data_IF_200586926642
#
_entry.id   IF_200586926642
#
_cell.length_a   1.000
_cell.length_b   1.000
_cell.length_c   1.000
_cell.angle_alpha   90.00
_cell.angle_beta   90.00
_cell.angle_gamma   90.00
#
_symmetry.space_group_name_H-M   'P 1'
#
loop_
_entity.id
_entity.type
_entity.pdbx_description
1 polymer ?
#
# COMPACT_ATOMS: atom_id res chain seq x y z
N UNK A 1 -0.02 10.71 -46.44
CA UNK A 1 -0.82 11.51 -46.13
C UNK A 1 -0.81 12.51 -45.04
N UNK A 2 -0.69 13.75 -45.56
CA UNK A 2 -1.15 14.30 -44.25
C UNK A 2 -2.21 14.75 -43.67
N UNK A 3 -2.99 13.88 -42.57
CA UNK A 3 -3.75 14.71 -41.41
C UNK A 3 -3.95 16.21 -41.35
N UNK A 4 -4.94 16.55 -42.23
CA UNK A 4 -5.06 18.37 -41.84
C UNK A 4 -5.65 18.25 -40.64
N UNK A 5 -5.35 19.03 -39.22
CA UNK A 5 -5.80 19.44 -38.03
C UNK A 5 -6.41 20.64 -38.36
N UNK A 6 -7.67 20.53 -38.14
CA UNK A 6 -8.26 21.49 -38.37
C UNK A 6 -8.99 22.44 -36.84
N UNK A 7 -7.91 23.67 -36.84
CA UNK A 7 -8.06 24.68 -36.21
C UNK A 7 -9.44 24.81 -35.96
N UNK A 8 -10.16 24.60 -34.68
CA UNK A 8 -11.06 24.89 -34.57
C UNK A 8 -11.16 26.72 -34.46
N UNK A 9 -11.83 27.47 -34.75
CA UNK A 9 -12.53 28.69 -34.90
C UNK A 9 -13.07 28.86 -33.49
N UNK A 10 -12.86 29.67 -32.89
CA UNK A 10 -13.48 29.94 -31.31
C UNK A 10 -15.02 30.73 -31.66
N UNK A 11 -16.10 29.54 -31.69
CA UNK A 11 -17.36 29.53 -32.23
C UNK A 11 -18.35 29.70 -31.07
N UNK A 12 -18.26 31.45 -30.45
CA UNK A 12 -18.71 31.41 -29.14
C UNK A 12 -20.27 31.17 -29.48
N UNK A 13 -20.54 30.08 -28.77
CA UNK A 13 -21.72 29.43 -28.31
C UNK A 13 -22.59 30.19 -27.88
N UNK A 14 -23.57 30.89 -28.62
CA UNK A 14 -24.88 32.37 -28.41
C UNK A 14 -25.73 31.50 -27.49
N UNK A 15 -26.03 32.32 -26.34
CA UNK A 15 -26.55 31.75 -24.89
C UNK A 15 -28.22 31.30 -25.07
N UNK A 16 -28.74 31.73 -26.46
CA UNK A 16 -29.90 31.83 -26.66
C UNK A 16 -30.64 30.84 -27.75
N UNK A 17 -31.74 30.21 -27.66
CA UNK A 17 -32.19 29.14 -28.39
C UNK A 17 -31.95 27.87 -28.51
N UNK A 18 -31.30 26.91 -27.60
CA UNK A 18 -30.98 25.24 -27.77
C UNK A 18 -32.77 25.09 -28.23
N UNK A 19 -32.58 24.57 -29.25
CA UNK A 19 -33.93 23.75 -29.92
C UNK A 19 -34.85 22.74 -29.11
N UNK A 20 -36.10 23.34 -28.68
CA UNK A 20 -36.79 22.82 -28.35
C UNK A 20 -36.58 21.15 -28.37
N UNK A 21 -36.72 20.97 -29.39
CA UNK A 21 -35.84 19.22 -29.85
C UNK A 21 -35.14 18.77 -28.99
N UNK A 22 -33.77 19.39 -28.51
CA UNK A 22 -33.04 18.35 -27.41
C UNK A 22 -33.56 18.35 -26.30
N UNK A 23 -34.83 19.37 -25.72
CA UNK A 23 -35.50 19.33 -24.35
C UNK A 23 -36.18 17.85 -24.46
N UNK A 24 -36.77 17.39 -25.36
CA UNK A 24 -37.59 16.01 -25.59
C UNK A 24 -36.63 14.95 -25.96
N UNK A 25 -35.42 14.98 -26.01
CA UNK A 25 -34.68 13.63 -25.93
C UNK A 25 -34.08 13.33 -24.80
N UNK A 26 -34.71 12.18 -24.51
CA UNK A 26 -34.49 11.67 -23.41
C UNK A 26 -33.15 11.14 -22.98
N UNK A 27 -32.55 11.72 -21.88
CA UNK A 27 -31.25 11.54 -21.80
C UNK A 27 -30.42 10.50 -21.18
N UNK A 28 -31.61 9.62 -20.87
CA UNK A 28 -31.82 7.66 -20.83
C UNK A 28 -31.58 7.17 -22.55
N UNK A 29 -31.88 7.66 -23.35
CA UNK A 29 -31.57 7.01 -24.18
C UNK A 29 -31.07 7.69 -25.59
N UNK A 30 -29.29 8.72 -25.18
CA UNK A 30 -28.57 8.94 -26.45
C UNK A 30 -27.86 7.90 -26.97
N UNK A 31 -27.46 6.24 -26.40
CA UNK A 31 -27.04 5.74 -27.24
C UNK A 31 -27.90 5.53 -28.52
N UNK A 32 -29.12 5.42 -28.57
CA UNK A 32 -30.02 4.95 -29.85
C UNK A 32 -30.49 6.43 -30.32
N UNK A 33 -30.12 7.87 -29.54
CA UNK A 33 -30.73 8.70 -30.40
C UNK A 33 -29.40 8.87 -31.22
N UNK A 34 -27.84 8.69 -31.03
CA UNK A 34 -26.59 8.82 -31.65
C UNK A 34 -26.53 7.81 -32.42
N UNK A 35 -27.03 6.85 -32.95
CA UNK A 35 -26.95 5.47 -33.68
C UNK A 35 -27.61 5.90 -34.74
N UNK A 36 -29.02 6.07 -34.55
CA UNK A 36 -30.15 6.12 -35.18
C UNK A 36 -30.04 7.55 -35.85
N UNK A 37 -29.46 8.83 -35.19
CA UNK A 37 -29.07 9.62 -36.57
C UNK A 37 -27.90 9.62 -37.61
N UNK A 38 -26.80 8.47 -36.61
CA UNK A 38 -25.81 8.23 -37.48
C UNK A 38 -26.28 7.72 -38.80
N UNK A 39 -26.97 6.77 -38.84
CA UNK A 39 -27.26 5.97 -39.72
C UNK A 39 -28.09 6.98 -40.96
N UNK A 40 -29.15 7.57 -40.36
CA UNK A 40 -30.08 8.74 -41.20
C UNK A 40 -29.29 10.03 -41.88
N UNK A 41 -28.50 10.61 -41.00
CA UNK A 41 -28.00 12.16 -41.42
C UNK A 41 -25.86 11.82 -41.01
N UNK A 42 -25.13 10.58 -41.67
CA UNK A 42 -23.94 11.31 -41.54
C UNK A 42 -22.83 11.88 -41.46
N UNK A 43 -23.55 12.74 -42.51
CA UNK A 43 -22.91 14.34 -42.81
C UNK A 43 -22.82 14.99 -41.42
N UNK A 44 -23.66 14.50 -40.50
CA UNK A 44 -23.87 15.83 -39.74
C UNK A 44 -23.28 15.24 -38.62
N UNK A 45 -22.54 14.14 -38.33
CA UNK A 45 -21.55 13.71 -37.49
C UNK A 45 -20.47 14.24 -37.64
N UNK A 46 -20.17 14.92 -36.92
CA UNK A 46 -18.10 15.06 -36.71
C UNK A 46 -17.38 14.88 -35.41
N UNK A 47 -17.08 13.85 -35.79
CA UNK A 47 -15.63 13.31 -34.51
C UNK A 47 -14.93 14.18 -34.43
N UNK A 48 -14.81 14.33 -32.89
CA UNK A 48 -13.75 15.37 -32.43
C UNK A 48 -12.85 14.84 -31.50
N UNK A 49 -11.59 15.21 -31.61
CA UNK A 49 -10.45 14.83 -30.88
C UNK A 49 -10.60 15.43 -29.31
N UNK A 50 -11.15 16.91 -29.14
CA UNK A 50 -11.25 17.24 -27.95
C UNK A 50 -12.47 18.11 -28.15
N UNK A 51 -12.71 19.40 -26.70
CA UNK A 51 -13.72 20.05 -26.52
C UNK A 51 -12.92 20.82 -25.84
N UNK A 52 -13.41 22.60 -25.70
CA UNK A 52 -13.04 23.59 -24.41
C UNK A 52 -13.97 23.31 -23.90
N UNK A 53 -14.29 23.47 -22.61
CA UNK A 53 -15.35 23.40 -21.56
C UNK A 53 -15.52 24.90 -21.66
N UNK A 54 -16.96 25.32 -21.74
CA UNK A 54 -17.49 26.76 -21.74
C UNK A 54 -17.40 27.38 -20.30
N UNK A 55 -16.93 26.80 -19.05
CA UNK A 55 -16.70 27.82 -18.28
C UNK A 55 -15.27 27.90 -17.69
N UNK A 56 -14.20 26.87 -17.61
CA UNK A 56 -13.35 26.81 -17.27
C UNK A 56 -12.12 27.13 -18.89
N UNK A 57 -12.48 26.81 -19.77
CA UNK A 57 -11.26 27.66 -21.06
C UNK A 57 -10.59 26.31 -20.92
N UNK A 58 -11.21 25.39 -20.66
CA UNK A 58 -10.18 24.45 -19.79
C UNK A 58 -9.93 22.97 -21.50
N UNK A 59 -9.29 22.49 -22.27
CA UNK A 59 -9.36 21.62 -22.88
C UNK A 59 -9.16 20.09 -22.30
N UNK A 60 -10.49 19.33 -22.74
CA UNK A 60 -10.88 18.26 -22.28
C UNK A 60 -10.86 17.33 -23.76
N UNK A 61 -9.84 16.45 -23.81
CA UNK A 61 -9.41 15.67 -24.76
C UNK A 61 -10.01 13.51 -24.53
N UNK A 62 -9.81 13.10 -25.59
CA UNK A 62 -10.24 11.80 -26.05
C UNK A 62 -10.04 11.02 -24.31
N UNK A 63 -9.64 9.77 -23.88
CA UNK A 63 -8.42 9.38 -22.46
C UNK A 63 -8.17 10.13 -21.66
N UNK A 64 -8.73 11.48 -21.09
CA UNK A 64 -9.18 12.33 -19.96
C UNK A 64 -10.46 11.55 -19.42
N UNK A 65 -9.98 12.14 -17.71
CA UNK A 65 -11.26 11.64 -17.20
C UNK A 65 -11.40 13.30 -16.87
N UNK A 66 -13.02 13.03 -16.78
CA UNK A 66 -14.35 14.15 -16.37
C UNK A 66 -15.01 13.94 -15.34
N UNK A 67 -16.19 14.60 -14.55
CA UNK A 67 -16.93 15.12 -13.40
C UNK A 67 -18.19 15.38 -14.92
N UNK A 68 -19.06 14.77 -14.73
CA UNK A 68 -20.27 15.34 -15.20
C UNK A 68 -21.52 14.79 -14.16
N UNK A 69 -22.94 15.88 -14.27
CA UNK A 69 -24.06 15.93 -13.71
C UNK A 69 -25.44 15.58 -14.81
N UNK A 70 -25.67 14.43 -14.36
CA UNK A 70 -26.70 13.84 -15.04
C UNK A 70 -27.86 13.74 -13.77
N UNK A 71 -28.87 13.79 -13.78
CA UNK A 71 -30.13 13.26 -13.07
C UNK A 71 -30.01 14.01 -12.02
N UNK A 72 -29.15 14.60 -11.59
CA UNK A 72 -28.73 15.52 -10.07
C UNK A 72 -27.86 14.32 -9.49
N UNK A 73 -27.20 12.92 -10.21
CA UNK A 73 -25.96 12.15 -9.65
C UNK A 73 -24.77 12.70 -9.97
N UNK A 74 -23.26 13.17 -9.84
CA UNK A 74 -22.21 12.88 -10.29
C UNK A 74 -21.81 11.81 -10.56
N UNK A 75 -21.71 11.61 -12.09
CA UNK A 75 -20.81 10.83 -12.93
C UNK A 75 -19.36 10.91 -13.43
N UNK A 76 -18.64 9.86 -12.67
CA UNK A 76 -16.95 10.29 -13.42
C UNK A 76 -17.27 9.51 -14.56
N UNK A 77 -15.98 9.88 -15.24
CA UNK A 77 -16.08 9.15 -16.84
C UNK A 77 -14.50 9.28 -17.59
N UNK A 78 -13.93 8.27 -17.96
CA UNK A 78 -13.48 8.38 -19.15
C UNK A 78 -13.57 8.81 -20.15
N UNK A 79 -12.69 9.66 -21.23
CA UNK A 79 -13.72 9.91 -22.17
C UNK A 79 -12.65 9.05 -23.55
N UNK A 80 -13.97 8.44 -24.06
CA UNK A 80 -13.95 7.29 -25.22
C UNK A 80 -13.75 8.31 -26.53
N UNK A 81 -15.46 8.94 -26.68
CA UNK A 81 -15.66 9.82 -27.69
C UNK A 81 -16.13 11.16 -27.79
N UNK A 82 -15.60 12.13 -28.54
CA UNK A 82 -16.59 13.09 -28.67
C UNK A 82 -17.05 13.53 -29.96
N UNK A 83 -18.04 13.93 -30.20
CA UNK A 83 -19.07 13.56 -31.40
C UNK A 83 -19.70 15.22 -31.48
N UNK A 84 -19.33 16.30 -32.49
CA UNK A 84 -20.87 17.38 -32.72
C UNK A 84 -21.20 16.85 -33.71
N UNK A 85 -22.75 17.00 -33.36
CA UNK A 85 -23.70 16.96 -34.16
C UNK A 85 -24.52 18.01 -34.43
N UNK A 86 -24.78 18.00 -36.03
CA UNK A 86 -25.65 19.57 -36.07
C UNK A 86 -26.93 19.03 -36.33
N UNK A 87 -27.60 19.74 -35.50
CA UNK A 87 -29.17 19.32 -35.74
C UNK A 87 -30.01 20.63 -36.31
N UNK A 88 -30.53 20.92 -37.13
CA UNK A 88 -31.10 22.08 -38.04
C UNK A 88 -30.24 23.32 -38.39
N UNK A 89 -29.00 23.36 -38.39
CA UNK A 89 -27.92 24.19 -38.34
C UNK A 89 -26.99 24.61 -37.20
N UNK A 90 -27.85 23.65 -35.92
CA UNK A 90 -27.43 24.28 -35.00
C UNK A 90 -26.20 23.03 -34.35
N UNK A 91 -25.22 23.75 -33.58
CA UNK A 91 -24.12 22.29 -33.48
C UNK A 91 -24.81 21.97 -31.76
N UNK A 92 -24.65 20.55 -31.95
CA UNK A 92 -24.92 19.80 -30.36
C UNK A 92 -23.62 19.67 -30.05
N UNK A 93 -23.18 19.10 -28.72
CA UNK A 93 -22.10 18.58 -28.44
C UNK A 93 -22.41 17.37 -27.48
N UNK A 94 -21.78 16.03 -27.72
CA UNK A 94 -22.22 15.05 -26.72
C UNK A 94 -20.70 14.10 -26.43
N UNK A 95 -20.34 13.34 -25.46
CA UNK A 95 -19.25 13.21 -25.15
C UNK A 95 -19.45 11.71 -24.71
N UNK A 96 -18.75 10.33 -25.34
CA UNK A 96 -19.17 9.13 -24.68
C UNK A 96 -17.95 8.66 -23.90
N UNK A 97 -18.51 8.66 -22.81
CA UNK A 97 -17.08 8.91 -21.30
C UNK A 97 -17.56 6.93 -21.01
N UNK A 98 -16.62 6.17 -20.73
CA UNK A 98 -16.43 5.13 -19.93
C UNK A 98 -16.82 5.38 -18.94
N UNK A 99 -17.60 4.67 -17.74
CA UNK A 99 -17.82 4.83 -16.21
C UNK A 99 -16.65 4.37 -15.24
N UNK A 100 -16.92 5.44 -13.87
CA UNK A 100 -15.96 4.90 -13.01
C UNK A 100 -17.15 4.64 -11.82
N UNK A 101 -17.29 3.76 -11.37
CA UNK A 101 -17.98 3.38 -10.37
C UNK A 101 -17.26 3.32 -8.68
N UNK A 102 -18.00 3.96 -7.69
CA UNK A 102 -17.32 4.86 -6.27
C UNK A 102 -17.72 3.37 -5.43
N UNK A 103 -17.26 4.01 -4.64
CA UNK A 103 -17.26 3.10 -3.03
C UNK A 103 -18.54 2.78 -2.82
N UNK A 104 -19.51 3.29 -2.54
CA UNK A 104 -21.09 2.90 -2.26
C UNK A 104 -21.67 2.21 -3.57
N UNK A 105 -20.98 2.34 -4.88
CA UNK A 105 -21.67 1.48 -5.49
C UNK A 105 -21.05 -0.09 -5.67
N UNK A 106 -19.56 -0.57 -4.75
CA UNK A 106 -19.40 -1.86 -4.51
C UNK A 106 -19.50 -2.36 -3.10
N UNK A 107 -20.39 -1.79 -2.23
CA UNK A 107 -20.25 -2.11 -1.10
C UNK A 107 -21.04 -3.74 -1.22
N UNK A 108 -20.55 -4.72 0.03
CA UNK A 108 -21.03 -6.10 -0.25
C UNK A 108 -20.31 -6.73 -0.95
N UNK A 109 -19.51 -6.56 -1.80
CA UNK A 109 -18.27 -7.03 -2.83
C UNK A 109 -17.32 -7.96 -2.26
N UNK A 110 -16.57 -6.82 -1.27
CA UNK A 110 -15.25 -8.00 -0.72
C UNK A 110 -15.36 -6.66 0.52
N UNK A 111 -14.75 -7.22 1.77
CA UNK A 111 -14.89 -6.40 3.30
C UNK A 111 -13.72 -5.33 2.82
N UNK A 112 -12.57 -5.59 1.98
CA UNK A 112 -11.83 -4.47 1.67
C UNK A 112 -12.30 -3.11 1.47
N UNK A 113 -12.98 -3.36 0.49
CA UNK A 113 -14.24 -1.85 0.21
C UNK A 113 -14.09 -0.95 0.88
N UNK A 114 -14.74 -1.07 2.07
CA UNK A 114 -15.11 -0.33 3.64
C UNK A 114 -13.55 0.56 3.40
N UNK A 115 -12.41 -0.36 3.48
CA UNK A 115 -11.03 0.53 3.94
C UNK A 115 -10.94 2.21 2.30
N UNK A 116 -11.72 1.81 1.35
CA UNK A 116 -11.09 2.69 0.31
C UNK A 116 -12.27 4.22 0.71
N UNK A 117 -11.53 5.04 0.09
CA UNK A 117 -11.98 6.56 0.58
C UNK A 117 -12.85 6.50 -0.56
N UNK A 118 -13.66 8.22 -0.11
CA UNK A 118 -14.47 8.61 -1.60
C UNK A 118 -13.83 8.96 -2.76
N UNK A 119 -12.86 8.86 -2.76
CA UNK A 119 -11.47 9.59 -3.83
C UNK A 119 -11.01 8.70 -4.91
N UNK A 120 -12.06 7.45 -4.50
CA UNK A 120 -11.39 5.75 -4.97
C UNK A 120 -12.39 5.54 -6.04
N UNK A 121 -11.50 5.72 -7.50
CA UNK A 121 -12.66 4.94 -8.34
C UNK A 121 -11.97 4.01 -9.19
N UNK A 122 -13.20 3.06 -9.65
CA UNK A 122 -12.99 2.14 -10.74
C UNK A 122 -13.56 1.72 -11.89
N UNK A 123 -12.30 1.95 -12.76
CA UNK A 123 -13.56 2.12 -13.90
C UNK A 123 -13.75 0.84 -14.49
N UNK A 124 -14.99 0.78 -15.34
CA UNK A 124 -15.68 -0.55 -15.66
C UNK A 124 -15.93 -0.38 -17.12
N UNK A 125 -16.11 -1.38 -18.07
CA UNK A 125 -16.44 -1.27 -19.46
C UNK A 125 -18.28 -0.80 -19.87
N UNK A 126 -18.67 -0.37 -18.59
CA UNK A 126 -19.84 0.46 -19.12
C UNK A 126 -19.50 1.73 -19.67
N UNK A 127 -20.18 1.90 -21.03
CA UNK A 127 -19.84 3.28 -20.96
C UNK A 127 -21.59 4.11 -21.40
N UNK A 128 -21.16 5.06 -21.02
CA UNK A 128 -22.42 6.36 -21.51
C UNK A 128 -22.25 7.46 -22.21
N UNK A 129 -23.43 7.79 -22.59
CA UNK A 129 -23.63 9.36 -23.41
C UNK A 129 -23.72 10.49 -22.57
N UNK A 130 -23.34 11.61 -22.68
CA UNK A 130 -23.29 13.05 -22.04
C UNK A 130 -23.47 13.99 -22.91
N UNK A 131 -24.03 14.88 -22.38
CA UNK A 131 -24.72 16.43 -23.07
C UNK A 131 -22.93 16.94 -22.87
N UNK A 132 -22.64 17.74 -23.65
CA UNK A 132 -21.54 18.57 -23.40
C UNK A 132 -22.39 19.93 -21.93
N UNK A 133 -23.12 20.33 -22.24
CA UNK A 133 -23.43 20.85 -20.91
C UNK A 133 -23.56 20.55 -19.23
N UNK A 134 -23.47 18.84 -19.17
CA UNK A 134 -23.46 17.97 -18.31
C UNK A 134 -22.15 18.15 -17.41
N UNK A 135 -20.90 18.47 -18.28
CA UNK A 135 -19.61 18.15 -17.98
C UNK A 135 -18.91 19.39 -16.72
N UNK A 136 -19.01 19.56 -15.70
CA UNK A 136 -18.69 20.08 -14.72
C UNK A 136 -17.24 20.55 -14.45
N UNK A 137 -16.14 19.31 -14.31
CA UNK A 137 -14.93 19.68 -14.38
C UNK A 137 -14.25 18.85 -15.40
N UNK A 138 -12.71 18.69 -16.02
CA UNK A 138 -11.57 17.93 -15.84
C UNK A 138 -11.03 17.20 -14.01
N UNK A 139 -11.19 16.28 -14.24
CA UNK A 139 -10.61 15.46 -12.71
C UNK A 139 -9.28 14.57 -13.22
N UNK A 140 -8.03 14.45 -12.58
CA UNK A 140 -7.44 13.67 -12.63
C UNK A 140 -7.27 12.35 -11.75
N UNK A 141 -7.19 10.99 -12.31
CA UNK A 141 -7.56 9.67 -11.56
C UNK A 141 -5.90 8.82 -11.66
N UNK A 142 -5.10 9.02 -10.76
CA UNK A 142 -3.65 7.92 -10.25
C UNK A 142 -4.16 6.66 -10.19
N UNK A 143 -2.95 5.95 -10.97
CA UNK A 143 -3.23 4.55 -10.55
C UNK A 143 -2.17 4.71 -9.41
N UNK A 144 -2.48 3.96 -7.80
CA UNK A 144 -2.02 3.99 -6.51
C UNK A 144 -0.97 3.26 -6.69
N UNK A 145 -0.41 2.69 -7.65
CA UNK A 145 0.96 1.42 -7.50
C UNK A 145 1.91 2.55 -7.90
N UNK A 146 1.48 2.89 -9.23
CA UNK A 146 2.65 4.38 -9.72
C UNK A 146 2.70 5.17 -8.44
N UNK A 147 1.87 5.70 -8.13
CA UNK A 147 2.03 6.81 -6.95
C UNK A 147 2.98 5.95 -5.90
N UNK A 148 2.92 4.64 -5.68
CA UNK A 148 3.88 4.54 -4.49
C UNK A 148 5.22 4.31 -5.34
N UNK A 149 4.99 3.38 -6.48
CA UNK A 149 6.55 2.91 -6.91
C UNK A 149 7.51 3.99 -7.55
N UNK A 150 6.74 5.62 -8.04
CA UNK A 150 7.48 6.10 -8.39
C UNK A 150 7.19 7.66 -7.76
N UNK A 151 7.12 7.42 -6.32
CA UNK A 151 6.86 8.49 -5.97
C UNK A 151 5.91 9.59 -6.16
N UNK A 152 4.59 9.86 -6.44
CA UNK A 152 4.52 10.66 -7.63
C UNK A 152 3.82 11.51 -7.14
N UNK A 153 3.75 13.06 -6.93
CA UNK A 153 3.23 13.90 -6.27
C UNK A 153 1.67 13.98 -7.05
N UNK A 154 0.72 14.32 -6.32
CA UNK A 154 -0.76 13.96 -6.54
C UNK A 154 -1.14 15.02 -6.66
N UNK A 155 -2.22 16.07 -7.03
CA UNK A 155 -2.61 17.58 -6.92
C UNK A 155 -3.69 17.00 -5.87
N UNK A 156 -3.88 18.27 -5.52
CA UNK A 156 -5.29 18.25 -4.47
C UNK A 156 -6.40 18.18 -5.21
N UNK A 157 -7.34 17.17 -4.72
CA UNK A 157 -8.86 16.87 -5.06
C UNK A 157 -8.51 15.99 -5.99
N UNK A 158 -7.51 15.55 -6.61
CA UNK A 158 -6.81 14.30 -7.68
C UNK A 158 -7.76 13.00 -6.77
N UNK A 159 -8.49 12.03 -7.82
CA UNK A 159 -9.07 10.36 -7.80
C UNK A 159 -7.89 9.65 -7.49
N UNK A 160 -8.34 8.48 -7.08
CA UNK A 160 -7.34 7.21 -7.20
C UNK A 160 -8.36 6.00 -7.91
N UNK A 161 -7.24 4.90 -8.59
CA UNK A 161 -7.63 3.81 -9.15
C UNK A 161 -7.17 2.62 -8.50
N UNK A 162 -7.18 1.72 -7.93
CA UNK A 162 -6.70 0.16 -7.18
C UNK A 162 -6.84 -0.44 -8.41
N UNK A 163 -8.12 -0.82 -8.89
CA UNK A 163 -8.15 -1.36 -10.50
C UNK A 163 -9.22 -1.34 -10.97
N UNK A 164 -9.59 -1.89 -12.29
CA UNK A 164 -10.55 -2.11 -12.80
C UNK A 164 -11.83 -2.74 -12.49
N UNK A 165 -13.16 -2.47 -12.40
CA UNK A 165 -14.57 -3.48 -12.47
C UNK A 165 -14.40 -4.01 -13.35
N UNK A 166 -14.92 -5.54 -13.62
CA UNK A 166 -15.93 -6.00 -14.33
C UNK A 166 -16.83 -5.81 -14.23
N UNK A 167 -18.22 -5.14 -14.75
CA UNK A 167 -19.26 -5.08 -14.20
C UNK A 167 -20.21 -6.89 -14.48
N UNK A 168 -20.18 -7.31 -15.56
CA UNK A 168 -20.89 -8.42 -15.63
C UNK A 168 -20.40 -9.58 -14.86
N UNK A 169 -18.88 -9.38 -14.68
CA UNK A 169 -18.37 -10.34 -13.92
C UNK A 169 -18.25 -10.44 -12.16
N UNK A 170 -18.61 -9.63 -11.94
CA UNK A 170 -18.40 -8.39 -10.69
C UNK A 170 -17.26 -8.89 -9.70
N UNK A 171 -15.73 -8.78 -10.32
CA UNK A 171 -14.71 -8.81 -10.37
C UNK A 171 -13.74 -8.06 -10.70
N UNK A 172 -12.80 -7.26 -9.85
CA UNK A 172 -11.80 -6.30 -9.95
C UNK A 172 -10.74 -7.32 -10.96
N UNK A 173 -9.71 -6.41 -11.94
CA UNK A 173 -9.36 -7.12 -12.74
C UNK A 173 -7.85 -7.48 -11.86
N UNK A 174 -7.45 -6.45 -10.82
CA UNK A 174 -6.46 -6.67 -10.42
C UNK A 174 -7.05 -7.26 -8.74
N UNK A 175 -6.97 -8.86 -8.12
CA UNK A 175 -7.55 -9.33 -7.54
C UNK A 175 -7.38 -8.02 -5.80
N UNK A 176 -8.30 -8.71 -5.17
CA UNK A 176 -7.92 -7.25 -3.79
C UNK A 176 -6.94 -7.65 -2.94
N UNK A 177 -6.23 -8.97 -2.72
CA UNK A 177 -5.88 -9.05 -2.33
C UNK A 177 -4.06 -8.72 -2.78
N UNK A 178 -4.14 -8.24 -3.86
CA UNK A 178 -3.10 -7.49 -4.57
C UNK A 178 -2.69 -6.10 -4.38
N UNK A 179 -3.50 -5.71 -3.61
CA UNK A 179 -3.86 -4.16 -3.29
C UNK A 179 -2.81 -3.34 -2.51
N UNK A 180 -2.47 -2.52 -2.78
CA UNK A 180 -1.04 -2.09 -1.98
C UNK A 180 -1.42 -1.52 -0.39
N UNK A 181 -0.71 -2.11 0.75
CA UNK A 181 -0.90 -2.33 2.17
C UNK A 181 0.95 -2.16 2.52
N UNK A 182 1.28 -0.80 2.46
CA UNK A 182 2.79 -0.56 2.30
C UNK A 182 3.09 -0.43 4.08
N UNK A 183 1.77 -0.19 4.86
CA UNK A 183 1.98 0.47 6.30
C UNK A 183 2.12 -1.03 6.70
N UNK A 184 3.00 -1.11 8.35
CA UNK A 184 3.02 -2.57 9.46
C UNK A 184 1.32 -2.97 9.91
N UNK A 185 0.25 -1.71 9.84
CA UNK A 185 -1.03 -2.25 9.93
C UNK A 185 -1.95 -2.67 8.83
N UNK A 186 -1.05 -2.80 7.80
CA UNK A 186 -1.90 -3.66 6.52
C UNK A 186 -2.83 -3.32 6.14
N UNK A 187 -3.36 -1.80 6.62
CA UNK A 187 -4.31 -1.03 6.04
C UNK A 187 -4.02 -0.62 4.54
N UNK A 188 -4.96 -0.69 3.48
CA UNK A 188 -5.21 0.09 2.33
C UNK A 188 -3.95 1.23 2.38
N UNK A 189 -3.43 1.20 1.02
CA UNK A 189 -2.60 2.69 1.01
C UNK A 189 -3.49 3.77 1.04
N UNK A 190 -3.90 4.73 1.43
CA UNK A 190 -4.51 6.12 1.27
C UNK A 190 -3.58 7.10 1.33
N UNK A 191 -3.65 7.78 0.13
CA UNK A 191 -2.86 8.97 -0.12
C UNK A 191 -3.48 10.30 0.10
N UNK A 192 -4.34 10.07 1.16
CA UNK A 192 -5.03 11.25 1.97
C UNK A 192 -4.16 11.69 3.37
N UNK A 193 -3.30 10.58 3.35
CA UNK A 193 -2.72 10.12 4.91
C UNK A 193 -1.09 10.57 4.67
N UNK A 194 -0.23 11.13 6.09
CA UNK A 194 1.00 11.33 6.26
C UNK A 194 2.09 9.94 6.04
N UNK A 195 2.58 9.97 5.62
CA UNK A 195 3.37 8.82 5.28
C UNK A 195 4.84 9.21 5.87
N UNK A 196 5.59 8.35 6.28
CA UNK A 196 7.37 8.37 5.90
C UNK A 196 7.75 6.98 5.22
N UNK A 197 8.63 7.22 4.52
CA UNK A 197 9.05 5.78 3.92
C UNK A 197 10.98 5.41 4.97
N UNK A 198 10.66 3.92 5.25
CA UNK A 198 11.47 3.42 5.93
C UNK A 198 12.95 2.97 5.17
N UNK A 199 13.92 3.40 5.70
CA UNK A 199 15.54 3.46 4.96
C UNK A 199 16.16 2.09 5.21
N UNK A 200 15.36 1.28 5.65
CA UNK A 200 15.86 0.05 5.95
C UNK A 200 15.10 -1.02 4.98
N UNK A 201 13.55 -0.88 4.55
CA UNK A 201 12.67 -1.85 4.14
C UNK A 201 12.12 -1.17 3.18
N UNK A 202 12.14 0.08 2.67
CA UNK A 202 11.76 0.82 1.70
C UNK A 202 10.01 1.15 1.91
N UNK A 203 9.64 0.35 2.70
CA UNK A 203 7.98 0.71 3.04
C UNK A 203 7.52 2.01 3.33
N UNK A 204 6.35 2.51 3.58
CA UNK A 204 5.40 3.47 3.38
C UNK A 204 4.87 3.58 5.08
N UNK A 205 5.38 3.98 5.86
CA UNK A 205 4.71 3.99 7.56
C UNK A 205 3.76 4.92 7.97
N UNK A 206 2.42 5.16 8.00
CA UNK A 206 1.58 6.50 8.46
C UNK A 206 2.39 6.95 9.54
N UNK A 207 2.52 7.85 9.84
CA UNK A 207 2.85 8.75 11.16
C UNK A 207 2.18 8.66 11.81
N UNK A 208 1.18 7.82 12.29
CA UNK A 208 0.44 7.39 13.35
C UNK A 208 0.81 5.86 13.87
N UNK A 209 1.25 5.31 13.13
CA UNK A 209 2.03 3.80 13.16
C UNK A 209 3.71 3.71 13.07
N UNK A 210 4.30 5.23 12.51
CA UNK A 210 5.59 5.23 13.28
C UNK A 210 6.26 5.18 14.64
N UNK A 211 5.44 5.27 15.07
CA UNK A 211 5.71 5.56 17.17
C UNK A 211 6.41 6.60 17.36
N UNK A 212 6.71 7.73 16.36
CA UNK A 212 6.80 8.94 16.73
C UNK A 212 5.92 10.03 17.33
N UNK A 213 6.66 10.57 17.76
CA UNK A 213 5.89 11.79 18.40
C UNK A 213 5.76 12.86 17.50
N UNK A 214 4.46 13.45 17.54
CA UNK A 214 4.23 14.47 16.06
C UNK A 214 5.72 15.49 16.16
N UNK A 215 5.88 15.83 17.67
CA UNK A 215 6.98 17.10 17.29
C UNK A 215 8.59 16.39 16.90
N UNK A 216 8.66 15.36 16.84
CA UNK A 216 9.62 14.97 15.74
C UNK A 216 9.17 14.40 14.58
N UNK A 217 7.72 14.32 14.29
CA UNK A 217 7.71 14.66 12.43
C UNK A 217 7.78 15.88 12.12
N UNK A 218 7.20 16.31 12.56
CA UNK A 218 7.24 17.81 12.46
C UNK A 218 8.63 18.39 12.03
N UNK A 219 10.11 17.89 12.73
CA UNK A 219 11.93 18.07 12.58
C UNK A 219 12.05 17.15 11.82
N UNK A 220 11.84 16.56 11.12
CA UNK A 220 12.30 15.13 10.97
C UNK A 220 12.76 15.57 9.27
N UNK A 221 14.33 15.98 9.41
CA UNK A 221 14.85 16.13 8.63
C UNK A 221 14.63 14.94 7.80
N UNK A 222 14.85 14.74 6.59
CA UNK A 222 14.84 13.66 5.63
C UNK A 222 15.81 12.29 5.56
N UNK A 223 16.50 12.34 6.44
CA UNK A 223 17.72 11.03 6.75
C UNK A 223 17.49 10.78 7.95
N UNK A 224 16.94 9.08 7.74
CA UNK A 224 17.33 8.12 8.72
C UNK A 224 16.19 7.84 9.99
N UNK A 225 14.67 7.69 8.92
CA UNK A 225 13.78 6.76 9.30
C UNK A 225 14.07 5.33 9.46
N UNK A 226 13.54 4.56 10.39
CA UNK A 226 13.76 3.38 10.66
C UNK A 226 12.63 2.70 11.32
N UNK A 227 11.35 2.14 10.46
CA UNK A 227 10.25 1.39 10.92
C UNK A 227 10.29 0.50 12.33
N UNK A 228 9.66 0.26 13.25
CA UNK A 228 9.62 -0.38 14.63
C UNK A 228 10.01 -1.60 14.25
N UNK A 229 9.72 -2.25 12.91
CA UNK A 229 9.88 -3.84 12.54
C UNK A 229 11.64 -3.81 12.67
N UNK A 230 11.99 -3.33 11.35
CA UNK A 230 13.35 -2.85 11.43
C UNK A 230 14.17 -2.63 12.65
N UNK A 231 13.83 -1.92 13.36
CA UNK A 231 14.11 -1.73 14.90
C UNK A 231 14.02 -2.78 15.67
N UNK A 232 12.98 -3.09 15.78
CA UNK A 232 12.87 -4.76 16.23
C UNK A 232 14.12 -5.43 15.93
N UNK A 233 14.27 -5.79 14.82
CA UNK A 233 15.12 -6.81 14.01
C UNK A 233 16.18 -6.27 14.35
N UNK A 234 17.26 -5.49 14.67
CA UNK A 234 18.45 -5.07 14.25
C UNK A 234 18.72 -5.32 16.15
N UNK A 235 17.49 -5.24 17.11
CA UNK A 235 18.01 -5.29 18.31
C UNK A 235 17.83 -6.70 18.48
N UNK A 236 17.27 -7.96 17.97
CA UNK A 236 17.49 -9.29 17.89
C UNK A 236 19.17 -9.26 16.91
N UNK A 237 19.30 -9.06 16.17
CA UNK A 237 20.34 -9.46 15.53
C UNK A 237 22.11 -9.02 16.58
N UNK A 238 21.70 -8.08 17.58
CA UNK A 238 22.76 -7.34 17.95
C UNK A 238 22.68 -8.38 19.60
N UNK A 239 21.94 -8.73 19.96
CA UNK A 239 21.96 -9.60 21.21
C UNK A 239 22.33 -11.25 20.56
N UNK A 240 22.07 -11.80 19.34
CA UNK A 240 22.80 -13.06 19.17
C UNK A 240 24.46 -12.77 18.72
N UNK A 241 24.70 -11.89 18.32
CA UNK A 241 26.22 -11.18 17.97
C UNK A 241 26.59 -11.30 19.53
N UNK A 242 26.47 -10.69 20.79
CA UNK A 242 26.64 -10.24 21.76
C UNK A 242 27.10 -11.79 22.76
N UNK A 243 25.61 -12.96 22.33
CA UNK A 243 25.52 -14.27 22.87
C UNK A 243 26.47 -15.18 22.00
N UNK A 244 26.62 -15.27 20.99
CA UNK A 244 27.69 -15.80 20.06
C UNK A 244 29.59 -15.48 20.71
N UNK A 245 30.21 -14.17 20.65
CA UNK A 245 30.55 -13.75 21.11
C UNK A 245 31.06 -14.24 23.25
N UNK A 246 29.72 -14.27 23.78
CA UNK A 246 30.17 -14.89 25.01
C UNK A 246 30.43 -16.61 24.80
N UNK A 247 30.08 -16.91 23.81
CA UNK A 247 30.04 -18.26 24.07
C UNK A 247 31.64 -18.86 23.38
N UNK A 248 32.10 -18.15 22.75
CA UNK A 248 33.36 -18.19 22.29
C UNK A 248 34.69 -18.18 23.33
N UNK A 249 34.75 -16.92 24.04
CA UNK A 249 34.75 -16.76 25.32
C UNK A 249 34.87 -17.88 25.99
N UNK A 250 33.96 -18.21 26.39
CA UNK A 250 33.82 -19.52 27.26
C UNK A 250 34.22 -20.99 26.81
N UNK A 251 34.28 -21.40 25.07
CA UNK A 251 35.05 -22.53 24.89
C UNK A 251 36.38 -22.12 24.77
N UNK A 252 37.17 -20.52 24.67
CA UNK A 252 38.40 -20.64 25.11
C UNK A 252 38.93 -20.75 26.35
N UNK A 253 38.23 -20.30 27.16
CA UNK A 253 38.23 -20.35 28.62
C UNK A 253 38.81 -22.24 28.92
N UNK A 254 37.87 -22.46 28.63
CA UNK A 254 37.60 -24.50 28.54
C UNK A 254 39.16 -25.03 28.05
N UNK A 255 38.77 -24.55 26.76
CA UNK A 255 40.39 -24.78 26.18
C UNK A 255 41.74 -25.03 27.17
N UNK A 256 42.06 -23.44 27.23
CA UNK A 256 42.75 -22.88 28.38
C UNK A 256 43.10 -24.12 29.79
N UNK A 257 42.28 -24.05 30.17
CA UNK A 257 41.82 -24.69 31.77
C UNK A 257 42.28 -26.46 31.42
N UNK A 258 41.68 -26.92 30.24
CA UNK A 258 41.72 -28.45 29.91
C UNK A 258 43.45 -28.13 29.80
N UNK A 259 44.41 -27.41 28.75
CA UNK A 259 45.32 -27.50 28.45
C UNK A 259 46.52 -27.29 30.02
N UNK A 260 46.19 -26.22 30.42
CA UNK A 260 47.06 -26.31 31.79
C UNK A 260 46.89 -27.33 32.56
N UNK A 261 44.87 -28.03 32.83
CA UNK A 261 45.03 -29.28 33.57
C UNK A 261 46.36 -30.47 33.12
N UNK A 262 46.20 -30.55 32.14
CA UNK A 262 47.04 -31.78 30.96
C UNK A 262 48.63 -31.67 31.52
N UNK A 263 48.99 -30.08 30.93
CA UNK A 263 50.30 -29.72 32.16
C UNK A 263 51.12 -29.90 33.22
N UNK A 264 49.82 -29.94 34.52
CA UNK A 264 50.09 -30.27 35.83
C UNK A 264 49.96 -32.06 35.75
N UNK A 265 49.09 -32.58 34.71
CA UNK A 265 49.10 -33.63 35.13
C UNK A 265 50.38 -34.76 34.46
N UNK A 266 50.97 -34.25 33.27
CA UNK A 266 52.40 -34.71 32.86
C UNK A 266 53.28 -34.19 33.88
N UNK A 267 53.81 -33.49 34.77
CA UNK A 267 54.31 -32.40 35.48
C UNK A 267 54.64 -33.10 36.89
N UNK A 268 52.66 -34.04 37.33
CA UNK A 268 52.74 -34.97 38.49
C UNK A 268 53.50 -36.70 38.02
N UNK A 269 53.07 -36.90 36.62
CA UNK A 269 53.68 -38.18 36.08
C UNK A 269 55.43 -38.24 35.98
N UNK A 270 55.98 -37.08 35.76
CA UNK A 270 57.62 -36.91 35.57
C UNK A 270 57.90 -36.72 37.15
N UNK A 271 57.64 -36.43 38.21
CA UNK A 271 57.96 -36.49 39.73
C UNK A 271 57.69 -37.89 40.07
N UNK A 272 56.96 -38.71 39.44
CA UNK A 272 56.46 -39.65 39.99
C UNK A 272 57.64 -41.17 39.40
N UNK A 273 58.57 -40.52 38.45
CA UNK A 273 59.50 -41.16 37.76
C UNK A 273 60.75 -41.19 38.21
N UNK A 274 60.89 -40.14 39.36
CA UNK A 274 62.57 -39.85 40.27
C UNK A 274 61.97 -40.57 41.91
N UNK A 275 61.02 -40.91 42.18
CA UNK A 275 61.06 -41.74 43.44
C UNK A 275 62.01 -43.06 43.52
N UNK A 276 62.34 -43.69 43.79
CA UNK A 276 63.19 -44.96 44.06
C UNK A 276 62.90 -45.41 45.79
N UNK A 277 62.36 -46.32 45.82
CA UNK A 277 61.43 -46.96 46.83
C UNK A 277 62.65 -47.26 47.65
N UNK A 278 62.70 -46.64 49.30
CA UNK A 278 63.63 -47.01 50.01
C UNK A 278 62.70 -48.13 50.50
N UNK A 279 63.09 -49.22 50.75
CA UNK A 279 62.56 -50.28 51.47
C UNK A 279 62.35 -50.37 53.27
N UNK A 280 61.18 -49.73 53.70
CA UNK A 280 61.23 -51.00 55.20
C UNK A 280 59.91 -50.57 56.06
N UNK A 281 59.15 -51.60 56.63
CA UNK A 281 58.89 -52.07 58.25
C UNK A 281 57.67 -51.01 58.09
N UNK A 282 56.41 -52.30 58.25
CA UNK A 282 55.48 -52.22 59.35
C UNK A 282 55.71 -51.64 60.60
N UNK A 283 54.73 -50.80 61.38
CA UNK A 283 53.88 -50.85 62.47
C UNK A 283 52.81 -49.82 62.71
N UNK A 284 51.86 -50.92 63.60
CA UNK A 284 50.43 -50.64 64.05
C UNK A 284 50.10 -49.01 64.28
N UNK A 285 48.74 -49.28 64.52
CA UNK A 285 47.95 -48.53 65.78
C UNK A 285 47.10 -47.13 65.13
N UNK A 286 45.87 -47.56 64.98
CA UNK A 286 45.20 -47.25 65.88
C UNK A 286 43.72 -46.02 66.41
N UNK A 287 43.10 -45.40 65.80
CA UNK A 287 42.06 -44.54 66.86
C UNK A 287 41.64 -43.18 66.39
N UNK A 288 40.54 -43.05 67.00
CA UNK A 288 39.89 -41.75 67.46
C UNK A 288 40.02 -40.13 66.38
N UNK A 289 38.97 -39.63 66.54
CA UNK A 289 37.56 -39.57 66.40
C UNK A 289 37.01 -37.49 66.08
N UNK A 290 35.66 -37.70 65.76
CA UNK A 290 35.24 -36.28 66.39
C UNK A 290 35.96 -35.06 64.88
N UNK A 291 35.28 -34.38 64.45
CA UNK A 291 33.81 -33.46 64.89
C UNK A 291 33.19 -33.14 63.84
N UNK A 292 31.82 -33.24 63.21
CA UNK A 292 30.84 -31.90 63.63
C UNK A 292 30.82 -31.07 62.48
N UNK A 293 29.88 -30.24 61.92
CA UNK A 293 28.31 -30.69 61.76
C UNK A 293 28.04 -29.93 60.69
N UNK A 294 26.10 -30.12 60.93
CA UNK A 294 25.96 -28.98 60.11
C UNK A 294 25.18 -27.94 58.50
N UNK A 295 24.55 -28.76 57.66
CA UNK A 295 22.98 -28.45 58.04
C UNK A 295 22.08 -29.12 56.58
N UNK A 296 21.20 -29.96 57.37
CA UNK A 296 19.84 -30.28 56.84
C UNK A 296 19.19 -28.92 55.26
N UNK A 297 18.08 -29.09 54.78
CA UNK A 297 17.73 -30.30 53.93
C UNK A 297 16.56 -29.64 52.75
N UNK A 298 16.44 -30.30 51.87
CA UNK A 298 14.70 -30.87 51.51
C UNK A 298 14.26 -29.64 51.93
N UNK A 299 13.60 -29.51 50.47
CA UNK A 299 11.88 -30.34 49.78
C UNK A 299 11.55 -29.14 48.81
N UNK A 300 11.34 -29.46 47.33
CA UNK A 300 10.04 -29.99 46.94
C UNK A 300 9.19 -29.12 46.97
N UNK A 301 8.53 -29.12 46.16
CA UNK A 301 7.41 -29.59 45.51
C UNK A 301 7.05 -29.20 43.93
N UNK A 302 5.77 -29.75 43.36
CA UNK A 302 5.56 -30.08 42.33
C UNK A 302 3.94 -28.95 41.44
N UNK A 303 3.71 -29.28 40.79
CA UNK A 303 2.91 -27.93 39.41
C UNK A 303 1.55 -27.56 40.21
N UNK A 304 0.48 -27.03 38.79
CA UNK A 304 -0.83 -26.85 38.74
C UNK A 304 -1.53 -25.67 39.23
N UNK A 305 -1.85 -24.62 38.22
CA UNK A 305 -3.07 -24.53 37.88
C UNK A 305 -3.32 -23.09 37.28
N UNK A 306 -4.16 -22.84 36.16
CA UNK A 306 -5.24 -22.45 35.60
C UNK A 306 -5.89 -21.28 36.53
N UNK A 307 -6.34 -20.03 35.73
CA UNK A 307 -7.45 -19.06 36.29
C UNK A 307 -7.36 -18.19 34.99
N UNK A 308 -8.81 -18.41 34.45
CA UNK A 308 -9.56 -17.86 33.66
C UNK A 308 -10.06 -16.47 34.25
N UNK A 309 -10.80 -15.13 33.35
CA UNK A 309 -11.32 -14.15 33.40
C UNK A 309 -10.83 -12.86 34.08
N UNK A 310 -10.93 -11.65 33.86
CA UNK A 310 -12.13 -11.06 33.15
C UNK A 310 -12.04 -10.71 31.55
#
# INVERSE_FOLDING_TARGET
MKKKETKFKKTQVNKRTFPNFLKMIDERNFDLFISSYSDIHPENIFHCGFIYTHKQNEKLSINEDAAFLLDNKIWFARIEEIVKIVINGEDAGFIKGRIYLQKPDLIGLHEKIKECTEDDLFLTEQTKWFFCKELRKKIMVYNLNDIIQNNIDTKPGSFYTRSEFNVESQKFLTPVEEWATECICQKLFDNSLGYLQCDRCQRWIHYDCSGLPKEILENLDDHNFNCLICIGEMKVEKIKIKQNEQQKVVEQSKYVDNRQNQIIDEKIKIEKQDRKPLKSKQVLTQSMNHNKLFINEKNSKKPIQKIKSK
#
